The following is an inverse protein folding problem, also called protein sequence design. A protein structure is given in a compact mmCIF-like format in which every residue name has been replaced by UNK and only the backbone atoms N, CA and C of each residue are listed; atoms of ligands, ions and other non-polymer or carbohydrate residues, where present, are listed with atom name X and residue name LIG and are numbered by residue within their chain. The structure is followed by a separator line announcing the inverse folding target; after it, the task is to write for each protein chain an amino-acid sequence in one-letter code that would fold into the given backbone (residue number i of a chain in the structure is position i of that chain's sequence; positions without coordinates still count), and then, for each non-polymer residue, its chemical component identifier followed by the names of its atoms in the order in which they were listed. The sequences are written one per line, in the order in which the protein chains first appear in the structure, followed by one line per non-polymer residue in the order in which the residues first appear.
data_IF_698207766908
#
_entry.id   IF_698207766908
#
_cell.length_a   1.000
_cell.length_b   1.000
_cell.length_c   1.000
_cell.angle_alpha   90.00
_cell.angle_beta   90.00
_cell.angle_gamma   90.00
#
_symmetry.space_group_name_H-M   'P 1'
#
loop_
_entity.id
_entity.type
_entity.pdbx_description
1 polymer ?
#
# COMPACT_ATOMS: atom_id res chain seq x y z
N UNK A 1 29.72 -20.01 -12.98
CA UNK A 1 29.03 -19.39 -12.83
C UNK A 1 28.46 -19.59 -14.30
N UNK A 2 27.18 -20.17 -14.63
CA UNK A 2 26.89 -20.17 -15.93
C UNK A 2 25.92 -19.11 -16.71
N UNK A 3 26.77 -18.33 -17.15
CA UNK A 3 25.89 -16.82 -17.89
C UNK A 3 24.88 -17.60 -18.62
N UNK A 4 23.89 -17.71 -18.02
CA UNK A 4 22.37 -17.70 -19.37
C UNK A 4 22.38 -16.81 -20.37
N UNK A 5 22.83 -17.10 -21.55
CA UNK A 5 22.87 -16.13 -22.66
C UNK A 5 21.06 -15.67 -22.57
N UNK A 6 20.63 -14.31 -22.37
CA UNK A 6 19.34 -14.19 -22.03
C UNK A 6 19.54 -13.33 -23.62
N UNK A 7 18.06 -13.36 -24.48
CA UNK A 7 18.29 -13.04 -25.58
C UNK A 7 17.78 -11.50 -25.23
N UNK A 8 18.33 -10.17 -25.91
CA UNK A 8 17.99 -9.13 -26.02
C UNK A 8 16.19 -8.88 -25.70
N UNK A 9 15.76 -7.92 -24.48
CA UNK A 9 14.28 -7.89 -24.36
C UNK A 9 14.37 -6.30 -24.91
N UNK A 10 13.30 -6.12 -25.58
CA UNK A 10 12.90 -4.91 -26.69
C UNK A 10 12.09 -4.07 -25.23
N UNK A 11 12.51 -3.03 -24.76
CA UNK A 11 11.37 -2.52 -23.80
C UNK A 11 10.20 -1.50 -24.77
N UNK A 12 9.14 -1.96 -24.39
CA UNK A 12 8.10 -1.36 -25.26
C UNK A 12 7.76 0.25 -24.32
N UNK A 13 7.04 1.03 -25.17
CA UNK A 13 6.49 1.72 -24.53
C UNK A 13 5.55 1.82 -24.00
N UNK A 14 5.53 2.92 -22.51
CA UNK A 14 4.39 2.71 -21.96
C UNK A 14 2.94 4.00 -22.65
N UNK A 15 1.86 2.93 -22.32
CA UNK A 15 0.51 3.87 -23.09
C UNK A 15 -0.28 4.48 -22.38
N UNK A 16 -0.41 3.85 -20.87
CA UNK A 16 -1.20 4.44 -19.95
C UNK A 16 -0.81 5.13 -18.61
N UNK A 17 -1.80 6.19 -18.34
CA UNK A 17 -1.18 6.50 -17.27
C UNK A 17 -2.92 6.46 -15.86
N UNK A 18 -3.34 4.80 -16.15
CA UNK A 18 -4.29 4.71 -15.36
C UNK A 18 -3.66 4.33 -13.96
N UNK A 19 -4.30 5.02 -13.07
CA UNK A 19 -4.04 4.98 -11.56
C UNK A 19 -5.05 4.14 -10.91
N UNK A 20 -5.34 3.42 -9.38
CA UNK A 20 -5.99 2.90 -9.08
C UNK A 20 -6.54 3.63 -8.39
N UNK A 21 -8.10 3.29 -8.51
CA UNK A 21 -9.38 4.00 -7.87
C UNK A 21 -10.22 3.96 -6.45
N UNK A 22 -9.59 2.49 -6.20
CA UNK A 22 -10.26 1.73 -4.81
C UNK A 22 -8.70 1.84 -4.21
N UNK A 23 -8.36 2.57 -3.33
CA UNK A 23 -7.52 2.64 -2.44
C UNK A 23 -8.34 2.23 -0.59
N UNK A 24 -7.10 2.04 0.08
CA UNK A 24 -6.98 1.40 1.80
C UNK A 24 -6.70 1.84 2.30
N UNK A 25 -6.43 2.81 3.20
CA UNK A 25 -4.95 2.84 4.14
C UNK A 25 -4.95 2.16 5.45
N UNK A 26 -4.87 2.22 6.15
CA UNK A 26 -5.04 2.13 7.61
C UNK A 26 -3.53 1.64 8.08
N UNK A 27 -3.56 1.39 9.66
CA UNK A 27 -2.90 1.43 10.85
C UNK A 27 -2.98 0.78 12.22
N UNK A 28 -2.37 -0.11 12.60
CA UNK A 28 -2.68 -1.39 13.91
C UNK A 28 -1.83 -0.50 15.22
N UNK A 29 -2.79 -0.80 15.96
CA UNK A 29 -1.67 -0.63 17.72
C UNK A 29 -2.19 -1.79 18.03
N UNK A 30 -1.24 -2.30 18.73
CA UNK A 30 -0.75 -3.37 19.40
C UNK A 30 -0.39 -3.62 20.88
N UNK A 31 -0.47 -4.52 21.72
CA UNK A 31 -0.16 -4.98 22.54
C UNK A 31 1.11 -6.42 22.92
N UNK A 32 1.78 -5.90 23.25
CA UNK A 32 3.02 -7.32 23.59
C UNK A 32 2.76 -7.97 24.54
N UNK A 33 2.61 -9.61 24.20
CA UNK A 33 2.40 -10.44 25.03
C UNK A 33 3.80 -11.11 25.29
N UNK A 34 4.59 -12.01 26.40
CA UNK A 34 5.63 -12.22 26.73
C UNK A 34 4.95 -13.94 26.74
N UNK A 35 5.64 -14.97 25.69
CA UNK A 35 5.47 -16.27 25.53
C UNK A 35 6.63 -17.20 26.62
N UNK A 36 5.89 -17.81 26.98
CA UNK A 36 6.87 -19.01 27.75
C UNK A 36 8.21 -19.39 27.27
N UNK A 37 8.44 -19.24 26.12
CA UNK A 37 9.48 -19.83 25.11
C UNK A 37 10.51 -18.14 25.28
N UNK A 38 10.03 -17.03 25.89
CA UNK A 38 10.78 -16.19 25.84
C UNK A 38 10.86 -14.71 24.56
N UNK A 39 9.95 -15.30 23.41
CA UNK A 39 9.48 -14.53 22.16
C UNK A 39 8.54 -13.41 22.76
N UNK A 40 8.17 -12.41 21.97
CA UNK A 40 7.04 -11.99 21.84
C UNK A 40 5.90 -11.68 20.84
N UNK A 41 4.93 -12.25 21.58
CA UNK A 41 3.65 -11.72 20.23
C UNK A 41 2.97 -10.33 20.30
N UNK A 42 2.71 -10.12 19.59
CA UNK A 42 1.99 -9.19 18.90
C UNK A 42 0.47 -8.61 19.08
N UNK A 43 -0.87 -8.71 19.83
CA UNK A 43 -1.96 -8.67 19.32
C UNK A 43 -1.95 -7.34 19.45
N UNK A 44 -3.51 -7.46 18.52
CA UNK A 44 -4.15 -6.33 18.21
C UNK A 44 -4.60 -5.63 19.41
N UNK A 45 -4.68 -4.39 19.75
CA UNK A 45 -5.29 -3.38 20.81
C UNK A 45 -6.52 -2.41 19.91
N UNK A 46 -6.25 -1.79 19.18
CA UNK A 46 -7.14 -0.88 17.85
C UNK A 46 -5.95 -0.55 16.55
N UNK A 47 -7.23 -0.14 16.09
CA UNK A 47 -6.87 0.22 14.31
C UNK A 47 -7.42 1.38 14.26
N UNK A 48 -7.00 1.87 12.60
CA UNK A 48 -7.98 2.82 11.93
C UNK A 48 -7.80 2.35 10.42
N UNK A 49 -8.44 2.43 9.72
CA UNK A 49 -8.92 2.31 8.50
C UNK A 49 -9.34 3.40 7.70
N UNK A 50 -8.79 4.05 6.06
CA UNK A 50 -9.95 4.56 5.54
C UNK A 50 -9.83 4.12 3.93
N UNK A 51 -11.22 3.95 3.54
CA UNK A 51 -11.02 3.71 2.06
C UNK A 51 -11.81 5.23 1.49
N UNK A 52 -10.89 4.99 0.30
CA UNK A 52 -10.72 5.93 -1.01
C UNK A 52 -11.42 5.74 -2.10
N UNK A 53 -12.35 5.86 -2.20
CA UNK A 53 -12.63 5.98 -4.00
C UNK A 53 -12.20 7.54 -4.97
N UNK A 54 -11.48 7.30 -5.78
CA UNK A 54 -10.99 8.48 -6.48
C UNK A 54 -12.31 8.68 -6.87
N UNK A 55 -12.85 9.75 -7.32
CA UNK A 55 -13.88 10.77 -8.48
C UNK A 55 -13.45 9.65 -9.96
N UNK A 56 -14.98 9.49 -10.45
CA UNK A 56 -14.35 9.32 -11.92
C UNK A 56 -15.81 9.82 -13.05
N UNK A 57 -15.74 10.22 -13.46
CA UNK A 57 -16.90 11.12 -14.68
C UNK A 57 -17.76 11.63 -13.47
N UNK A 58 -19.19 11.49 -13.61
CA UNK A 58 -20.16 11.76 -12.48
C UNK A 58 -20.01 11.55 -10.92
N UNK A 59 -18.78 10.59 -10.40
CA UNK A 59 -19.24 9.42 -9.25
C UNK A 59 -17.95 10.84 -8.67
N UNK A 60 -18.36 11.43 -7.46
CA UNK A 60 -17.78 11.96 -6.33
C UNK A 60 -16.93 10.89 -5.88
N UNK A 61 -16.09 11.44 -5.22
CA UNK A 61 -14.60 10.99 -4.20
C UNK A 61 -15.81 10.45 -3.26
N UNK A 62 -15.13 9.09 -2.60
CA UNK A 62 -15.69 8.29 -1.27
C UNK A 62 -14.72 8.43 -0.49
N UNK A 63 -14.86 8.77 0.69
CA UNK A 63 -14.00 8.48 1.82
C UNK A 63 -14.51 8.24 3.17
N UNK A 64 -14.61 7.19 3.33
CA UNK A 64 -15.14 6.35 4.59
C UNK A 64 -13.86 5.57 5.26
N UNK A 65 -14.74 6.05 6.41
CA UNK A 65 -13.59 5.54 8.01
C UNK A 65 -14.12 5.06 8.91
N UNK A 66 -13.11 4.02 9.14
CA UNK A 66 -13.63 2.59 9.99
C UNK A 66 -11.93 2.40 11.30
N UNK A 67 -12.91 2.55 12.47
CA UNK A 67 -12.26 2.12 13.80
C UNK A 67 -12.74 1.04 14.12
N UNK A 68 -11.46 -0.07 14.56
CA UNK A 68 -11.63 -1.17 15.21
C UNK A 68 -11.23 -1.81 15.91
N UNK A 69 -11.15 -2.49 16.86
CA UNK A 69 -10.26 -3.48 18.00
C UNK A 69 -10.10 -5.14 17.59
N UNK A 70 -10.92 -5.45 16.36
CA UNK A 70 -10.44 -6.73 15.95
C UNK A 70 -10.41 -7.10 14.57
N UNK A 71 -10.05 -7.95 14.64
CA UNK A 71 -9.44 -8.78 13.30
C UNK A 71 -10.72 -8.98 11.83
N UNK A 72 -11.80 -9.36 12.61
CA UNK A 72 -12.43 -9.42 12.14
C UNK A 72 -13.66 -8.50 11.23
N UNK A 73 -13.54 -7.54 12.44
CA UNK A 73 -14.68 -5.67 11.93
C UNK A 73 -13.42 -5.06 10.73
N UNK A 74 -12.43 -5.18 11.00
CA UNK A 74 -11.34 -4.89 9.95
C UNK A 74 -11.43 -5.51 8.16
N UNK A 75 -11.28 -6.98 8.50
CA UNK A 75 -11.78 -7.66 7.61
C UNK A 75 -13.19 -7.76 6.77
N UNK A 76 -13.84 -7.32 7.26
CA UNK A 76 -15.39 -7.40 6.98
C UNK A 76 -16.05 -5.53 6.38
N UNK A 77 -14.83 -4.81 6.87
CA UNK A 77 -14.48 -3.57 6.29
C UNK A 77 -13.72 -3.42 4.86
N UNK A 78 -12.76 -4.06 5.13
CA UNK A 78 -11.94 -4.65 3.56
C UNK A 78 -12.74 -5.16 2.86
N UNK A 79 -13.18 -6.26 2.84
CA UNK A 79 -14.24 -6.93 1.90
C UNK A 79 -15.86 -6.40 1.62
N UNK A 80 -16.25 -5.17 2.37
CA UNK A 80 -17.29 -4.69 1.71
C UNK A 80 -17.12 -3.57 0.58
N UNK A 81 -15.54 -3.49 0.57
CA UNK A 81 -15.16 -2.16 -0.29
C UNK A 81 -14.69 -3.06 -1.94
N UNK A 82 -14.40 -4.39 -1.33
CA UNK A 82 -14.10 -5.37 -3.01
C UNK A 82 -14.95 -5.39 -3.83
N UNK A 83 -14.81 -4.65 -5.27
CA UNK A 83 -15.74 -4.67 -6.28
C UNK A 83 -15.14 -5.68 -7.07
N UNK A 84 -15.81 -6.03 -8.30
CA UNK A 84 -15.92 -7.09 -8.83
C UNK A 84 -14.51 -6.74 -10.22
N UNK A 85 -13.90 -6.91 -10.56
CA UNK A 85 -12.77 -6.51 -11.96
C UNK A 85 -11.97 -4.93 -11.37
N UNK A 86 -12.37 -4.57 -10.50
CA UNK A 86 -11.51 -3.90 -9.49
C UNK A 86 -10.52 -4.74 -9.06
N UNK A 87 -9.56 -3.84 -8.93
CA UNK A 87 -8.50 -4.25 -7.48
C UNK A 87 -8.30 -3.38 -6.42
N UNK A 88 -8.36 -3.76 -5.40
CA UNK A 88 -8.43 -2.76 -4.36
C UNK A 88 -6.74 -2.99 -3.57
N UNK A 89 -6.24 -1.23 -3.42
CA UNK A 89 -4.97 -1.15 -3.09
C UNK A 89 -5.24 -1.01 -1.49
N UNK A 90 -4.33 -1.81 -0.63
CA UNK A 90 -4.34 -2.36 0.50
C UNK A 90 -3.08 -1.21 1.06
N UNK A 91 -2.81 -0.50 1.27
CA UNK A 91 -1.42 0.48 1.67
C UNK A 91 -1.35 0.38 3.03
N UNK A 92 -0.32 0.53 3.80
CA UNK A 92 0.14 0.53 5.00
C UNK A 92 1.66 0.72 5.10
N UNK A 93 2.44 1.33 6.48
CA UNK A 93 3.50 1.69 6.27
C UNK A 93 4.21 0.36 7.38
N UNK A 94 5.23 -0.01 6.41
CA UNK A 94 5.86 -1.83 6.95
C UNK A 94 4.13 -2.73 7.02
N UNK A 95 4.12 -2.52 6.03
CA UNK A 95 2.49 -3.68 5.92
C UNK A 95 2.72 -5.39 6.37
N UNK A 96 4.24 -5.50 6.57
CA UNK A 96 4.25 -7.29 6.60
C UNK A 96 3.68 -7.13 8.37
N UNK A 97 4.27 -6.27 9.01
CA UNK A 97 3.50 -6.05 10.51
C UNK A 97 2.17 -6.00 10.86
N UNK A 98 1.58 -5.38 10.18
CA UNK A 98 -0.08 -5.14 9.97
C UNK A 98 -0.90 -6.48 9.44
N UNK A 99 0.10 -7.10 8.40
CA UNK A 99 -0.86 -8.04 8.20
C UNK A 99 -0.42 -8.99 8.41
N UNK A 100 0.68 -9.23 9.94
CA UNK A 100 0.64 -10.61 11.15
C UNK A 100 -0.28 -10.42 11.98
N UNK A 101 0.06 -9.17 12.72
CA UNK A 101 -1.15 -8.48 13.38
C UNK A 101 -2.92 -8.87 13.22
N UNK A 102 -3.04 -8.26 11.97
CA UNK A 102 -4.43 -8.64 11.37
C UNK A 102 -4.90 -10.29 10.89
N UNK A 103 -4.23 -11.29 11.23
CA UNK A 103 -3.98 -12.21 10.69
C UNK A 103 -4.26 -13.00 9.10
N UNK A 104 -4.00 -11.62 8.34
CA UNK A 104 -4.56 -11.64 7.07
C UNK A 104 -4.81 -13.07 6.28
N UNK A 105 -3.75 -13.91 6.51
CA UNK A 105 -4.27 -15.45 5.71
C UNK A 105 -5.55 -16.13 6.52
N UNK A 106 -5.91 -15.72 7.88
CA UNK A 106 -6.84 -16.52 8.21
C UNK A 106 -8.18 -16.01 7.77
N UNK A 107 -8.41 -14.70 7.18
CA UNK A 107 -9.31 -14.44 6.61
C UNK A 107 -9.36 -14.09 5.24
N UNK A 108 -8.25 -14.33 4.34
CA UNK A 108 -8.12 -14.12 3.36
C UNK A 108 -8.26 -15.71 2.35
N UNK A 109 -7.94 -16.56 3.05
CA UNK A 109 -8.04 -18.29 2.21
C UNK A 109 -9.68 -18.57 2.76
N UNK A 110 -10.61 -18.36 3.78
CA UNK A 110 -12.03 -18.97 3.49
C UNK A 110 -12.74 -18.12 2.56
N UNK A 111 -11.91 -17.16 2.56
CA UNK A 111 -12.93 -16.16 1.22
C UNK A 111 -12.76 -16.30 0.18
N UNK A 112 -11.67 -17.66 -0.07
CA UNK A 112 -11.30 -18.01 -1.40
C UNK A 112 -10.51 -17.28 -2.12
N UNK A 113 -9.85 -16.35 -1.37
CA UNK A 113 -8.47 -15.79 -2.21
C UNK A 113 -7.02 -16.58 -2.40
N UNK A 114 -6.54 -16.32 -3.16
CA UNK A 114 -5.39 -17.57 -4.10
C UNK A 114 -4.28 -15.75 -3.90
N UNK A 115 -2.94 -16.56 -3.24
CA UNK A 115 -2.00 -15.78 -3.76
C UNK A 115 -1.41 -15.84 -5.21
N UNK A 116 -1.29 -14.47 -5.70
CA UNK A 116 -0.83 -14.61 -7.17
C UNK A 116 0.47 -13.62 -7.46
N UNK A 117 1.15 -12.58 -6.89
CA UNK A 117 2.16 -12.53 -6.53
C UNK A 117 2.68 -11.99 -5.01
N UNK A 118 3.53 -12.35 -4.65
CA UNK A 118 4.65 -12.24 -3.56
C UNK A 118 5.78 -11.43 -2.97
N UNK A 119 6.21 -10.27 -3.04
CA UNK A 119 7.88 -9.97 -2.93
C UNK A 119 7.58 -9.29 -1.60
N UNK A 120 8.89 -9.95 -1.23
CA UNK A 120 9.36 -9.15 0.54
C UNK A 120 10.45 -8.91 0.64
N UNK A 121 11.45 -7.63 0.67
CA UNK A 121 12.76 -7.20 0.77
C UNK A 121 12.80 -5.79 1.35
N UNK A 122 13.52 -6.08 2.19
CA UNK A 122 13.65 -4.26 3.02
C UNK A 122 12.52 -3.70 2.85
N UNK A 123 12.10 -2.90 2.55
CA UNK A 123 11.18 -2.02 3.34
C UNK A 123 10.05 -1.85 1.78
N UNK A 124 10.31 -2.99 1.53
CA UNK A 124 9.57 -3.08 0.27
C UNK A 124 8.07 -4.67 0.04
N UNK A 125 7.73 -4.31 0.53
CA UNK A 125 6.49 -5.81 0.58
C UNK A 125 5.43 -5.42 -0.42
N UNK A 126 5.19 -6.66 -1.29
CA UNK A 126 4.00 -6.43 -2.51
C UNK A 126 3.30 -7.82 -2.16
N UNK A 127 1.98 -7.90 -2.36
CA UNK A 127 1.22 -9.26 -2.01
C UNK A 127 0.12 -8.85 -2.33
N UNK A 128 -0.31 -9.58 -3.64
CA UNK A 128 -1.35 -9.76 -4.40
C UNK A 128 -2.24 -10.96 -4.34
N UNK A 129 -3.46 -11.30 -3.98
CA UNK A 129 -4.43 -12.03 -3.81
C UNK A 129 -5.62 -11.85 -4.77
N UNK A 130 -5.91 -12.78 -5.48
CA UNK A 130 -7.35 -12.71 -6.09
C UNK A 130 -8.20 -14.34 -5.51
N UNK A 131 -9.52 -13.68 -5.62
CA UNK A 131 -10.45 -14.46 -5.74
C UNK A 131 -11.67 -14.08 -6.81
N UNK A 132 -12.83 -15.28 -6.67
CA UNK A 132 -14.00 -14.59 -7.52
C UNK A 132 -14.74 -13.65 -7.52
N UNK A 133 -14.77 -13.02 -6.33
CA UNK A 133 -14.94 -11.64 -6.14
C UNK A 133 -14.14 -10.47 -5.97
N UNK A 134 -13.01 -10.29 -6.33
CA UNK A 134 -11.82 -9.55 -6.73
C UNK A 134 -10.89 -9.82 -6.24
N UNK A 135 -9.83 -8.70 -6.87
CA UNK A 135 -8.69 -8.79 -6.18
C UNK A 135 -7.90 -7.97 -5.28
N UNK A 136 -7.27 -8.56 -4.56
CA UNK A 136 -6.80 -6.93 -3.80
C UNK A 136 -5.13 -7.45 -3.61
N UNK A 137 -4.43 -6.21 -3.64
CA UNK A 137 -3.39 -5.77 -3.57
C UNK A 137 -2.46 -5.04 -2.33
N UNK A 138 -1.47 -5.42 -1.91
CA UNK A 138 -1.09 -5.20 -0.27
C UNK A 138 0.28 -4.23 -0.96
N UNK A 139 0.51 -3.17 -0.50
CA UNK A 139 1.61 -2.54 -0.36
C UNK A 139 2.48 -1.61 0.58
N UNK A 140 3.56 -1.86 0.94
CA UNK A 140 4.23 -1.09 1.86
C UNK A 140 4.71 0.41 1.28
N UNK A 141 3.81 1.47 2.22
CA UNK A 141 3.91 2.63 1.66
C UNK A 141 5.70 3.36 1.93
N UNK A 142 6.40 2.43 2.54
CA UNK A 142 7.60 3.02 2.96
C UNK A 142 8.68 2.70 1.33
N UNK A 143 8.09 1.69 0.75
CA UNK A 143 8.94 1.90 -0.58
C UNK A 143 8.37 2.75 -1.62
N UNK A 144 7.59 3.87 -1.46
CA UNK A 144 7.59 4.87 -1.63
C UNK A 144 8.15 6.32 -1.16
N UNK A 145 8.26 6.25 -0.07
CA UNK A 145 8.07 7.58 0.92
C UNK A 145 9.18 6.68 2.08
N UNK A 146 10.67 6.69 2.07
CA UNK A 146 11.15 6.24 2.87
C UNK A 146 11.62 7.27 4.12
N UNK A 147 10.87 7.49 4.57
CA UNK A 147 11.08 8.01 5.73
C UNK A 147 9.55 7.80 6.76
N UNK A 148 9.82 8.69 8.44
CA UNK A 148 8.88 8.39 9.34
C UNK A 148 7.69 8.66 9.19
N UNK A 149 6.51 8.69 9.52
CA UNK A 149 5.48 8.85 9.51
C UNK A 149 5.29 10.35 10.23
N UNK A 150 5.90 10.61 10.90
CA UNK A 150 6.10 11.90 12.05
C UNK A 150 6.93 13.13 10.66
N UNK A 151 7.95 12.61 10.26
CA UNK A 151 8.25 13.08 9.32
C UNK A 151 7.52 13.42 7.69
N UNK A 152 6.75 12.53 7.64
CA UNK A 152 6.03 12.76 6.81
C UNK A 152 4.77 13.66 6.94
N UNK A 153 4.53 13.94 7.87
CA UNK A 153 3.70 14.93 8.41
C UNK A 153 4.25 16.42 8.86
N UNK A 154 4.70 16.37 9.15
CA UNK A 154 5.92 17.68 9.35
C UNK A 154 5.50 17.82 7.59
N UNK A 155 6.36 17.59 6.74
CA UNK A 155 6.36 17.52 5.17
C UNK A 155 5.38 17.88 4.77
N UNK A 156 3.89 17.64 4.90
CA UNK A 156 2.87 17.79 4.09
C UNK A 156 1.62 18.59 5.63
N UNK A 157 2.68 19.26 6.42
CA UNK A 157 1.47 19.86 7.30
C UNK A 157 0.60 19.69 7.75
N UNK A 158 0.14 18.31 8.21
CA UNK A 158 -0.11 17.54 9.22
C UNK A 158 0.56 16.59 10.27
N UNK A 159 0.96 17.57 10.84
CA UNK A 159 2.08 16.85 12.08
C UNK A 159 1.20 15.97 13.17
N UNK A 160 2.31 14.57 13.27
CA UNK A 160 2.07 13.54 13.77
C UNK A 160 1.58 13.86 15.51
N UNK A 161 0.95 13.38 16.15
CA UNK A 161 1.01 13.69 17.23
C UNK A 161 1.78 13.14 18.44
N UNK A 162 2.21 13.55 19.35
CA UNK A 162 2.81 13.07 20.66
C UNK A 162 1.79 12.28 21.63
N UNK A 163 2.83 11.24 21.73
CA UNK A 163 1.75 10.04 23.09
C UNK A 163 2.87 9.68 23.65
N UNK A 164 2.59 9.12 24.84
CA UNK A 164 2.82 8.57 25.96
C UNK A 164 2.02 7.15 25.88
N UNK A 165 2.51 5.93 25.16
CA UNK A 165 2.19 4.82 25.71
C UNK A 165 1.56 4.00 26.78
N UNK A 166 2.51 4.96 27.90
CA UNK A 166 2.40 3.85 29.60
C UNK A 166 1.34 4.55 29.96
N UNK A 167 1.02 5.97 29.91
CA UNK A 167 -0.13 6.64 30.06
C UNK A 167 -1.46 7.34 29.79
N UNK A 168 -1.11 6.94 28.55
CA UNK A 168 -2.07 7.61 27.49
C UNK A 168 -3.54 6.83 27.90
N UNK A 169 -4.61 7.36 27.54
CA UNK A 169 -6.14 7.27 27.34
C UNK A 169 -6.16 6.37 25.78
N UNK A 170 -6.89 5.29 25.83
CA UNK A 170 -7.79 4.82 24.49
C UNK A 170 -8.34 5.46 23.63
N UNK A 171 -8.92 6.68 23.99
CA UNK A 171 -9.38 7.90 23.42
C UNK A 171 -7.95 8.55 22.65
N UNK A 172 -6.98 9.27 23.06
CA UNK A 172 -5.52 9.58 23.24
C UNK A 172 -4.80 8.11 22.41
N UNK A 173 -5.23 7.16 21.91
CA UNK A 173 -3.99 6.48 21.37
C UNK A 173 -5.14 6.00 19.94
N UNK A 174 -6.38 6.06 20.04
CA UNK A 174 -7.14 6.21 18.65
C UNK A 174 -7.29 7.53 18.16
N UNK A 175 -7.17 8.47 18.50
CA UNK A 175 -6.53 9.79 17.72
C UNK A 175 -5.46 10.14 17.16
N UNK A 176 -4.49 9.19 17.64
CA UNK A 176 -3.30 8.89 17.52
C UNK A 176 -3.31 8.19 16.12
N UNK A 177 -3.85 6.96 16.42
CA UNK A 177 -3.96 5.98 15.28
C UNK A 177 -4.56 6.23 14.13
N UNK A 178 -5.76 7.30 14.20
CA UNK A 178 -6.38 8.02 13.20
C UNK A 178 -5.23 8.77 12.39
N UNK A 179 -4.88 10.00 13.31
CA UNK A 179 -3.49 11.11 12.81
C UNK A 179 -2.73 9.97 11.54
N UNK A 180 -2.53 9.15 12.16
CA UNK A 180 -0.78 8.28 11.48
C UNK A 180 -1.70 7.86 9.78
N UNK A 181 -3.11 7.31 10.13
CA UNK A 181 -3.54 6.79 8.88
C UNK A 181 -3.93 7.90 8.09
N UNK A 182 -4.10 8.50 8.62
CA UNK A 182 -4.51 10.72 7.60
C UNK A 182 -3.31 10.97 7.11
N UNK A 183 -1.87 11.01 7.89
CA UNK A 183 -0.83 11.27 7.16
C UNK A 183 -0.40 10.39 6.19
N UNK A 184 -0.68 9.37 6.34
CA UNK A 184 -0.27 8.41 4.90
C UNK A 184 -0.93 8.27 3.99
N UNK A 185 -2.76 8.29 4.12
CA UNK A 185 -3.42 8.56 3.35
C UNK A 185 -3.20 9.91 2.45
N UNK A 186 -3.25 11.41 3.19
CA UNK A 186 -2.86 12.40 2.55
C UNK A 186 -1.77 12.28 1.49
N UNK A 187 -0.94 12.33 2.53
CA UNK A 187 0.64 12.12 1.30
C UNK A 187 0.66 10.99 0.12
N UNK A 188 -0.20 10.14 0.30
CA UNK A 188 -0.12 9.24 -1.17
C UNK A 188 -1.10 9.49 -1.90
N UNK A 189 -2.51 10.80 -1.58
CA UNK A 189 -3.50 11.18 -2.28
C UNK A 189 -2.81 12.44 -3.19
N UNK A 190 -1.87 13.19 -2.10
CA UNK A 190 -1.02 14.31 -2.98
C UNK A 190 0.09 13.51 -3.85
N UNK A 191 0.50 12.46 -3.67
CA UNK A 191 1.42 11.95 -4.92
C UNK A 191 0.71 11.57 -6.29
N UNK A 192 -0.57 10.66 -5.81
CA UNK A 192 -0.97 10.33 -6.93
C UNK A 192 -1.55 11.52 -7.88
N UNK A 193 -2.25 12.52 -7.58
CA UNK A 193 -2.66 13.94 -7.97
C UNK A 193 -1.68 14.69 -8.28
N UNK A 194 -0.16 14.65 -8.16
CA UNK A 194 1.04 15.16 -8.71
C UNK A 194 1.27 14.13 -9.87
N UNK A 195 1.48 12.92 -9.67
CA UNK A 195 1.41 12.06 -11.03
C UNK A 195 0.79 12.27 -12.10
N UNK A 196 -0.75 12.26 -11.91
CA UNK A 196 -2.35 12.78 -12.85
C UNK A 196 -1.75 13.92 -13.15
N UNK A 197 -1.71 15.04 -12.26
CA UNK A 197 -1.89 16.63 -12.51
C UNK A 197 -0.82 17.04 -13.72
N UNK A 198 0.64 16.45 -13.63
CA UNK A 198 1.76 16.59 -14.46
C UNK A 198 1.99 15.52 -15.89
N UNK A 199 0.95 14.32 -16.02
CA UNK A 199 1.17 13.60 -16.67
C UNK A 199 1.93 12.36 -16.65
N UNK A 200 2.83 12.21 -15.32
CA UNK A 200 4.12 11.60 -15.09
C UNK A 200 4.19 10.33 -15.60
N UNK A 201 3.39 9.58 -15.09
CA UNK A 201 3.59 7.93 -14.76
C UNK A 201 2.12 7.20 -14.53
N UNK A 202 1.74 6.22 -14.64
CA UNK A 202 0.84 5.31 -14.06
C UNK A 202 1.44 5.26 -12.77
N UNK A 203 0.95 4.58 -11.65
CA UNK A 203 1.34 4.56 -10.48
C UNK A 203 1.33 2.92 -10.47
N UNK A 204 2.45 2.32 -10.28
CA UNK A 204 2.73 1.08 -10.43
C UNK A 204 2.98 0.22 -8.67
N UNK A 205 3.82 -0.76 -8.22
CA UNK A 205 3.73 -1.43 -6.98
C UNK A 205 4.79 -1.22 -6.29
N UNK A 206 6.07 -0.44 -7.12
CA UNK A 206 7.29 0.10 -6.47
C UNK A 206 7.73 1.43 -7.07
N UNK A 207 7.89 2.48 -6.50
CA UNK A 207 8.72 3.75 -6.50
C UNK A 207 9.19 3.24 -8.37
N UNK A 208 10.29 2.67 -7.83
CA UNK A 208 11.51 2.33 -9.12
C UNK A 208 10.45 1.87 -10.14
N UNK A 209 9.48 1.12 -10.25
CA UNK A 209 8.39 0.56 -11.56
C UNK A 209 8.05 1.66 -11.64
N UNK A 210 7.28 2.76 -10.45
CA UNK A 210 6.61 3.85 -11.81
C UNK A 210 7.76 4.41 -12.36
N UNK A 211 8.75 4.71 -11.67
CA UNK A 211 10.25 5.96 -12.19
C UNK A 211 9.95 5.21 -13.27
N UNK A 212 10.70 3.69 -13.90
CA UNK A 212 10.36 3.01 -14.84
C UNK A 212 8.74 3.35 -16.40
N UNK A 213 8.20 3.39 -15.19
CA UNK A 213 7.12 3.72 -16.38
C UNK A 213 7.09 5.01 -16.71
N UNK A 214 7.54 6.17 -15.76
CA UNK A 214 7.85 7.51 -16.29
C UNK A 214 8.38 7.37 -17.57
N UNK A 215 9.71 6.69 -17.32
CA UNK A 215 10.68 6.81 -18.44
C UNK A 215 10.02 6.50 -19.60
N UNK A 216 9.49 5.05 -19.59
CA UNK A 216 9.03 4.54 -20.73
C UNK A 216 7.64 5.04 -21.26
N UNK A 217 6.97 6.15 -20.59
CA UNK A 217 5.75 6.93 -21.11
C UNK A 217 6.52 8.26 -21.98
N UNK A 218 7.65 8.41 -21.50
CA UNK A 218 7.70 10.23 -21.76
C UNK A 218 9.15 9.78 -23.16
N UNK A 219 10.33 8.87 -22.74
CA UNK A 219 11.67 8.99 -23.33
C UNK A 219 11.18 7.73 -24.43
N UNK A 220 10.72 6.66 -24.90
CA UNK A 220 10.37 6.04 -26.08
C UNK A 220 9.28 6.45 -26.54
N UNK A 221 9.76 6.97 -27.94
CA UNK A 221 8.87 7.08 -29.42
C UNK A 221 9.44 5.79 -29.87
N UNK A 222 8.08 5.27 -30.74
CA UNK A 222 7.33 3.91 -31.45
C UNK A 222 8.74 3.89 -32.53
N UNK A 223 9.56 4.94 -32.51
CA UNK A 223 10.53 4.90 -33.85
C UNK A 223 12.32 4.51 -32.75
N UNK A 224 12.21 4.52 -31.67
CA UNK A 224 13.62 4.17 -31.38
C UNK A 224 14.20 3.06 -30.73
N UNK A 225 14.61 2.44 -30.86
CA UNK A 225 15.10 1.05 -30.96
C UNK A 225 16.52 1.45 -29.87
N UNK A 226 16.34 1.03 -28.52
CA UNK A 226 17.57 1.11 -28.14
C UNK A 226 18.22 -0.41 -27.71
N UNK A 227 18.86 -0.68 -28.31
CA UNK A 227 19.56 -2.41 -27.97
C UNK A 227 20.61 -2.22 -27.21
N UNK A 228 20.23 -2.94 -25.98
CA UNK A 228 21.50 -3.03 -24.78
C UNK A 228 22.66 -3.70 -25.55
N UNK A 229 23.49 -3.50 -26.15
CA UNK A 229 24.53 -3.95 -26.07
C UNK A 229 25.83 -4.15 -25.42
N UNK A 230 26.09 -5.54 -24.65
CA UNK A 230 26.97 -5.72 -23.81
C UNK A 230 28.30 -4.88 -24.09
N UNK A 231 28.28 -3.97 -22.94
CA UNK A 231 30.17 -3.58 -23.77
C UNK A 231 31.14 -4.19 -23.71
N UNK A 232 32.16 -4.05 -23.97
CA UNK A 232 33.24 -5.11 -24.49
C UNK A 232 33.91 -5.57 -22.79
#
# INVERSE_FOLDING_TARGET
MSQLSRPPHRLKREKSLAMPRHLLFYDTETTSIELPNGSAEQVLKLGWAVYYRKPYGRHLAVEDWHSFTTEDSFWQFVFSHVERKQKLWLIARNINFDFTVLKSWKHLRPAGYKLKFFYNHELTTVISVRSKTGSILFCDSLNWFNESIKQTGERIGLPKFDIDFDTCSDTELSRYCHRDVEIDFENFKQFIVFLEKYQISRLRYTIGSTAMSAYLFQSLDDKYTYTITKRP
#
